data_IF_605945691228
#
_entry.id   IF_605945691228
#
_cell.length_a   1.000
_cell.length_b   1.000
_cell.length_c   1.000
_cell.angle_alpha   90.00
_cell.angle_beta   90.00
_cell.angle_gamma   90.00
#
_symmetry.space_group_name_H-M   'P 1'
#
loop_
_entity.id
_entity.type
_entity.pdbx_description
1 polymer ?
#
# COMPACT_ATOMS: atom_id res chain seq x y z
N UNK A 1 3.34 -4.29 10.98
CA UNK A 1 3.66 -5.29 10.68
C UNK A 1 5.30 -5.75 11.16
N UNK A 2 6.23 -5.05 10.17
CA UNK A 2 7.42 -5.69 10.23
C UNK A 2 8.03 -4.81 11.82
N UNK A 3 7.57 -3.96 12.32
CA UNK A 3 7.90 -3.45 13.83
C UNK A 3 7.62 -4.12 14.81
N UNK A 4 6.20 -4.62 14.48
CA UNK A 4 5.98 -5.65 15.41
C UNK A 4 6.43 -7.31 15.14
N UNK A 5 7.35 -7.82 14.57
CA UNK A 5 7.42 -9.25 14.49
C UNK A 5 9.08 -8.56 15.25
N UNK A 6 10.15 -7.23 14.78
CA UNK A 6 11.04 -6.98 15.48
C UNK A 6 10.72 -6.90 17.44
N UNK A 7 9.82 -6.28 17.55
CA UNK A 7 9.15 -6.12 18.76
C UNK A 7 8.62 -7.58 19.37
N UNK A 8 7.88 -8.80 18.79
CA UNK A 8 8.27 -10.12 19.16
C UNK A 8 9.30 -10.14 19.89
N UNK A 9 10.17 -10.68 18.54
CA UNK A 9 11.53 -11.12 18.64
C UNK A 9 12.56 -10.37 20.12
N UNK A 10 11.95 -8.99 20.69
CA UNK A 10 12.53 -9.01 21.84
C UNK A 10 13.51 -7.75 21.50
N UNK A 11 13.74 -6.90 20.44
CA UNK A 11 14.28 -6.00 19.84
C UNK A 11 13.52 -4.98 20.41
N UNK A 12 14.25 -3.65 20.43
CA UNK A 12 13.68 -2.38 20.75
C UNK A 12 13.53 -1.40 19.51
N UNK A 13 12.40 -0.73 19.47
CA UNK A 13 12.51 -0.05 17.96
C UNK A 13 12.97 1.76 18.83
N UNK A 14 13.88 2.33 17.99
CA UNK A 14 13.96 4.10 18.39
C UNK A 14 13.67 4.76 17.05
N UNK A 15 14.06 5.91 17.44
CA UNK A 15 14.07 7.30 16.15
C UNK A 15 14.94 7.20 15.33
N UNK A 16 14.79 7.23 14.19
CA UNK A 16 15.65 7.54 13.31
C UNK A 16 16.70 8.27 13.60
N UNK A 17 16.84 9.06 14.19
CA UNK A 17 17.96 10.12 14.50
C UNK A 17 18.65 9.38 15.67
N UNK A 18 18.28 8.51 15.94
CA UNK A 18 19.12 7.25 17.16
C UNK A 18 19.83 6.32 16.69
N UNK A 19 21.11 6.37 17.25
CA UNK A 19 22.13 4.89 17.07
C UNK A 19 21.28 3.79 17.20
N UNK A 20 21.54 2.72 16.62
CA UNK A 20 20.83 1.92 16.35
C UNK A 20 21.88 0.68 15.46
N UNK A 21 21.51 -0.81 15.70
CA UNK A 21 22.27 -1.64 15.74
C UNK A 21 21.76 -2.13 14.38
N UNK A 22 20.23 -1.98 14.11
CA UNK A 22 19.93 -2.85 12.34
C UNK A 22 18.63 -1.33 12.60
N UNK A 23 19.10 -1.23 10.89
CA UNK A 23 18.03 0.25 10.04
C UNK A 23 17.96 -0.68 8.95
N UNK A 24 16.15 -0.91 8.92
CA UNK A 24 15.47 -1.70 8.29
C UNK A 24 14.61 -0.13 7.54
N UNK A 25 15.31 -0.09 6.12
CA UNK A 25 14.43 0.73 5.03
C UNK A 25 13.49 -0.12 4.07
N UNK A 26 11.99 0.31 4.23
CA UNK A 26 11.07 0.16 3.03
C UNK A 26 11.00 1.05 1.98
N UNK A 27 11.59 0.57 1.17
CA UNK A 27 11.61 1.88 0.18
C UNK A 27 10.44 1.44 -1.11
N UNK A 28 9.95 2.55 -1.69
CA UNK A 28 9.38 2.63 -2.99
C UNK A 28 10.19 3.37 -4.20
N UNK A 29 9.81 2.38 -5.20
CA UNK A 29 10.31 2.95 -6.31
C UNK A 29 9.82 3.29 -7.50
N UNK A 30 8.75 4.27 -6.96
CA UNK A 30 7.69 4.85 -7.76
C UNK A 30 8.53 5.56 -8.98
N UNK A 31 9.44 6.39 -8.24
CA UNK A 31 9.90 7.97 -8.84
C UNK A 31 11.91 7.25 -8.67
N UNK A 32 12.71 7.75 -9.75
CA UNK A 32 14.17 8.05 -9.13
C UNK A 32 14.70 9.11 -8.32
N UNK A 33 13.96 9.79 -7.81
CA UNK A 33 13.92 10.97 -6.32
C UNK A 33 13.71 9.75 -5.53
N UNK A 34 13.45 8.94 -5.58
CA UNK A 34 12.95 7.78 -4.66
C UNK A 34 14.25 7.26 -4.00
N UNK A 35 14.98 6.50 -5.26
CA UNK A 35 15.74 5.44 -5.32
C UNK A 35 17.34 6.31 -4.36
N UNK A 36 17.57 7.74 -4.87
CA UNK A 36 18.20 8.93 -4.69
C UNK A 36 18.28 9.03 -3.07
N UNK A 37 16.73 9.47 -2.83
CA UNK A 37 16.77 9.40 -1.52
C UNK A 37 17.11 8.33 -0.56
N UNK A 38 16.71 7.14 -0.88
CA UNK A 38 17.29 5.89 -0.17
C UNK A 38 18.76 6.11 -0.01
N UNK A 39 19.30 6.07 -0.96
CA UNK A 39 20.72 6.09 -0.84
C UNK A 39 21.49 7.29 -0.21
N UNK A 40 20.76 8.32 -0.55
CA UNK A 40 21.84 9.59 0.74
C UNK A 40 21.12 9.12 2.20
N UNK A 41 20.05 8.45 2.33
CA UNK A 41 19.72 8.36 3.62
C UNK A 41 20.94 6.93 4.36
N UNK A 42 21.29 5.74 3.36
CA UNK A 42 22.11 4.68 3.75
C UNK A 42 23.55 5.13 3.92
N UNK A 43 23.69 6.27 3.36
CA UNK A 43 24.88 6.95 3.85
C UNK A 43 24.55 7.99 5.43
N UNK A 44 23.67 8.64 5.46
CA UNK A 44 23.63 9.30 6.58
C UNK A 44 23.53 8.43 7.95
N UNK A 45 22.99 6.99 7.98
CA UNK A 45 22.94 5.95 8.59
C UNK A 45 23.79 5.63 8.65
N UNK A 46 24.70 4.99 7.72
CA UNK A 46 26.32 4.49 8.29
C UNK A 46 27.28 5.78 8.99
N UNK A 47 26.92 6.87 8.62
CA UNK A 47 27.68 8.00 9.65
C UNK A 47 27.09 8.05 11.04
N UNK A 48 26.09 7.88 11.16
CA UNK A 48 25.64 7.59 12.93
C UNK A 48 26.45 6.06 13.57
N UNK A 49 26.05 5.20 12.85
CA UNK A 49 26.81 4.15 13.62
C UNK A 49 27.20 3.49 12.01
N UNK A 50 28.80 3.18 12.00
CA UNK A 50 29.44 2.98 10.76
C UNK A 50 29.46 1.35 11.05
N UNK A 51 28.63 0.68 11.79
CA UNK A 51 28.99 -0.99 12.19
C UNK A 51 27.27 -1.66 12.03
N UNK A 52 26.61 -0.34 12.04
CA UNK A 52 24.93 -1.29 11.81
C UNK A 52 24.49 -2.05 10.68
N UNK A 53 23.70 -2.92 11.18
CA UNK A 53 23.18 -3.58 9.74
C UNK A 53 22.21 -2.78 9.24
N UNK A 54 22.30 -2.79 8.02
CA UNK A 54 21.86 -2.02 6.86
C UNK A 54 20.91 -2.94 5.97
N UNK A 55 19.57 -3.04 6.15
CA UNK A 55 18.49 -3.65 5.36
C UNK A 55 17.60 -3.03 4.75
N UNK A 56 17.64 -3.26 3.19
CA UNK A 56 16.48 -2.74 1.92
C UNK A 56 15.65 -3.46 1.77
N UNK A 57 14.51 -2.83 1.80
CA UNK A 57 12.94 -3.95 1.35
C UNK A 57 12.52 -3.01 0.91
N UNK A 58 11.13 -3.68 0.24
CA UNK A 58 10.19 -2.84 -0.77
C UNK A 58 10.40 -2.88 -2.38
N UNK A 59 9.84 -1.87 -2.88
CA UNK A 59 9.73 -2.47 -4.23
C UNK A 59 10.84 -1.74 -4.73
N UNK A 60 11.77 -0.89 -4.38
CA UNK A 60 13.36 -0.35 -4.87
C UNK A 60 14.10 -1.96 -4.75
N UNK A 61 13.94 -2.45 -3.69
CA UNK A 61 14.88 -3.99 -3.40
C UNK A 61 14.06 -5.15 -4.01
N UNK A 62 12.82 -4.77 -4.50
CA UNK A 62 12.53 -5.96 -5.87
C UNK A 62 12.86 -5.78 -7.11
N UNK A 63 12.79 -4.34 -7.36
CA UNK A 63 12.89 -4.35 -9.08
C UNK A 63 14.62 -3.57 -9.53
N UNK A 64 15.57 -3.38 -8.45
CA UNK A 64 17.18 -3.10 -8.26
C UNK A 64 18.00 -3.38 -7.38
N UNK A 65 17.42 -5.28 -6.98
CA UNK A 65 18.43 -5.66 -5.99
C UNK A 65 19.89 -5.99 -6.34
N UNK A 66 19.94 -6.40 -7.72
CA UNK A 66 21.61 -6.53 -8.24
C UNK A 66 22.38 -5.25 -7.91
N UNK A 67 21.69 -4.12 -8.43
CA UNK A 67 22.05 -2.70 -7.96
C UNK A 67 22.47 -2.38 -6.57
N UNK A 68 21.30 -2.78 -5.10
CA UNK A 68 21.77 -2.34 -4.26
C UNK A 68 22.53 -3.30 -3.55
N UNK A 69 22.69 -4.65 -4.11
CA UNK A 69 23.77 -5.73 -3.54
C UNK A 69 25.12 -5.31 -3.73
N UNK A 70 25.38 -4.79 -4.82
CA UNK A 70 26.80 -4.01 -5.37
C UNK A 70 27.20 -3.05 -4.10
N UNK A 71 26.17 -2.29 -3.19
CA UNK A 71 27.01 -1.43 -2.52
C UNK A 71 27.39 -1.77 -1.33
N UNK A 72 27.99 -1.27 -0.79
CA UNK A 72 29.29 -2.10 0.37
C UNK A 72 28.53 -1.33 1.63
N UNK A 73 27.89 -0.22 1.85
CA UNK A 73 26.93 0.18 2.84
C UNK A 73 25.56 -0.02 2.82
N UNK A 74 24.96 -1.41 2.45
CA UNK A 74 23.98 -2.24 2.87
C UNK A 74 24.32 -4.04 2.66
N UNK A 75 24.08 -4.11 3.47
CA UNK A 75 24.20 -5.37 3.87
C UNK A 75 23.65 -6.73 3.57
N UNK A 76 22.14 -6.15 3.89
CA UNK A 76 21.02 -7.08 3.44
C UNK A 76 19.87 -6.77 2.42
N UNK A 77 19.44 -7.18 1.16
CA UNK A 77 18.48 -6.94 0.12
C UNK A 77 17.50 -7.73 0.04
N UNK A 78 16.26 -7.44 0.38
CA UNK A 78 15.06 -8.90 0.64
C UNK A 78 13.80 -7.84 -0.45
N UNK A 79 13.35 -8.88 -0.72
CA UNK A 79 12.37 -8.70 -1.73
C UNK A 79 11.17 -8.77 -1.13
N UNK A 80 10.19 -8.45 -2.01
CA UNK A 80 8.93 -7.76 -1.23
C UNK A 80 8.22 -9.26 -0.91
N UNK A 81 7.96 -10.36 -0.90
CA UNK A 81 7.62 -11.59 -1.12
C UNK A 81 8.24 -11.70 1.16
N UNK A 82 9.32 -11.55 1.12
CA UNK A 82 10.17 -12.09 2.32
C UNK A 82 10.53 -11.08 3.53
N UNK A 83 9.50 -10.07 3.20
CA UNK A 83 10.24 -9.14 3.59
C UNK A 83 9.11 -8.89 5.25
N UNK A 84 7.85 -10.00 5.24
CA UNK A 84 7.42 -10.02 6.74
C UNK A 84 8.55 -10.97 7.17
N UNK A 85 9.42 -11.79 6.64
CA UNK A 85 10.30 -12.59 7.65
C UNK A 85 11.88 -11.94 7.63
N UNK A 86 11.97 -10.69 7.50
CA UNK A 86 13.19 -10.32 7.91
C UNK A 86 13.77 -10.29 9.32
N UNK A 87 13.50 -10.34 10.60
CA UNK A 87 13.90 -11.00 11.21
C UNK A 87 14.48 -12.18 11.70
N UNK A 88 13.63 -13.10 11.22
CA UNK A 88 14.24 -14.60 10.87
C UNK A 88 15.30 -14.49 9.96
N UNK A 89 15.28 -13.90 8.76
CA UNK A 89 16.29 -13.40 7.72
C UNK A 89 17.33 -13.60 8.59
N UNK A 90 17.45 -12.17 8.98
CA UNK A 90 18.94 -11.69 9.88
C UNK A 90 19.19 -13.03 10.13
N UNK A 91 18.60 -13.54 11.56
CA UNK A 91 18.85 -14.62 12.15
C UNK A 91 19.46 -16.00 11.80
N UNK A 92 19.16 -16.07 10.44
CA UNK A 92 19.80 -17.38 9.63
C UNK A 92 20.44 -17.42 8.96
N UNK A 93 20.69 -16.05 7.64
CA UNK A 93 21.45 -15.25 7.11
C UNK A 93 22.52 -14.51 6.64
N UNK A 94 23.45 -14.36 7.91
CA UNK A 94 24.22 -13.62 8.17
C UNK A 94 25.31 -13.24 6.42
N UNK A 95 25.26 -14.51 5.67
CA UNK A 95 25.96 -14.73 4.92
C UNK A 95 25.40 -14.22 3.60
N UNK A 96 24.40 -14.34 3.45
CA UNK A 96 23.33 -14.07 2.24
C UNK A 96 22.84 -12.41 2.18
N UNK A 97 23.81 -11.78 1.23
CA UNK A 97 23.76 -10.30 0.85
C UNK A 97 22.05 -10.21 -0.10
N UNK A 98 21.72 -10.95 -0.77
CA UNK A 98 20.28 -10.84 -1.38
C UNK A 98 19.12 -11.91 -1.21
N UNK A 99 18.21 -11.81 -0.72
CA UNK A 99 16.86 -12.78 -0.41
C UNK A 99 15.96 -11.91 -1.29
N UNK A 100 15.56 -12.11 -2.49
CA UNK A 100 14.98 -11.80 -3.61
C UNK A 100 14.10 -13.32 -4.29
N UNK A 101 12.79 -13.16 -4.52
CA UNK A 101 12.14 -14.03 -5.53
C UNK A 101 11.99 -12.95 -6.70
N UNK A 102 11.70 -13.84 -8.01
CA UNK A 102 11.37 -13.81 -9.10
C UNK A 102 9.81 -12.94 -8.92
N UNK A 103 9.55 -11.70 -9.61
CA UNK A 103 8.20 -11.01 -9.33
C UNK A 103 7.46 -12.34 -9.86
N UNK A 104 7.37 -13.27 -10.69
CA UNK A 104 6.79 -13.88 -11.35
C UNK A 104 5.89 -14.83 -10.25
N UNK A 105 7.15 -15.25 -9.07
CA UNK A 105 6.65 -15.94 -7.74
C UNK A 105 6.34 -15.56 -6.65
N UNK A 106 5.69 -14.30 -6.89
CA UNK A 106 4.82 -13.35 -5.60
C UNK A 106 3.61 -13.93 -5.95
N UNK A 107 3.20 -15.21 -5.26
CA UNK A 107 1.66 -15.81 -5.07
C UNK A 107 0.91 -15.56 -3.73
N UNK A 108 1.61 -15.22 -2.92
CA UNK A 108 1.23 -14.84 -1.82
C UNK A 108 0.38 -14.23 -1.29
N UNK A 109 -0.89 -13.94 -0.72
CA UNK A 109 -1.02 -12.84 0.12
C UNK A 109 -1.39 -12.59 1.54
N UNK A 110 -0.66 -11.76 1.87
CA UNK A 110 -0.87 -11.25 3.60
C UNK A 110 -1.39 -10.30 3.65
N UNK A 111 -2.85 -10.70 4.77
CA UNK A 111 -3.58 -9.43 5.11
C UNK A 111 -2.80 -8.91 6.09
N UNK A 112 -3.03 -7.59 5.93
CA UNK A 112 -2.50 -6.44 7.17
C UNK A 112 -3.33 -5.63 7.36
N UNK A 113 -3.04 -4.68 8.20
CA UNK A 113 -3.56 -4.11 8.81
C UNK A 113 -2.54 -2.98 10.01
N UNK A 114 -2.96 -1.44 9.57
CA UNK A 114 -2.28 -0.89 10.68
C UNK A 114 -3.03 -0.85 12.30
N UNK A 115 -2.10 -0.75 13.22
CA UNK A 115 -2.44 -0.63 14.57
C UNK A 115 -1.62 0.30 15.60
N UNK A 116 -2.04 1.02 16.17
CA UNK A 116 -1.83 2.30 17.25
C UNK A 116 -2.58 2.85 17.92
N UNK A 117 -2.44 4.21 18.07
CA UNK A 117 -2.84 5.42 18.92
C UNK A 117 -3.71 5.89 18.27
N UNK A 118 -4.28 5.51 16.63
CA UNK A 118 -5.30 6.37 15.82
C UNK A 118 -6.48 5.44 16.03
N UNK A 119 -7.13 6.93 15.60
CA UNK A 119 -8.46 6.19 15.24
C UNK A 119 -8.78 5.61 14.14
N UNK A 120 -8.48 5.41 13.18
CA UNK A 120 -8.30 5.18 11.81
C UNK A 120 -7.21 4.11 11.66
N UNK A 121 -7.60 2.50 11.31
CA UNK A 121 -6.76 1.75 10.53
C UNK A 121 -7.03 1.84 9.43
N UNK A 122 -5.99 1.29 8.11
CA UNK A 122 -5.44 0.89 7.33
C UNK A 122 -5.87 -0.71 7.00
N UNK A 123 -6.52 -1.41 6.16
CA UNK A 123 -6.55 -2.40 5.74
C UNK A 123 -6.30 -3.31 4.27
N UNK A 124 -4.99 -3.41 4.27
CA UNK A 124 -4.48 -3.90 3.00
C UNK A 124 -5.48 -5.10 2.72
N UNK A 125 -6.54 -5.57 1.58
CA UNK A 125 -7.37 -6.00 1.20
C UNK A 125 -6.56 -7.02 0.15
N UNK A 126 -6.17 -5.85 -1.10
CA UNK A 126 -5.57 -6.15 -2.39
C UNK A 126 -4.27 -5.69 -2.58
N UNK A 127 -3.33 -6.37 -3.53
CA UNK A 127 -1.62 -5.87 -3.48
C UNK A 127 -1.28 -6.35 -5.26
N UNK A 128 -0.76 -5.68 -5.55
CA UNK A 128 -0.51 -6.41 -7.28
C UNK A 128 -1.31 -5.50 -8.14
N UNK A 129 -0.98 -5.96 -9.36
CA UNK A 129 -1.78 -5.40 -10.57
C UNK A 129 -1.53 -6.03 -11.76
N UNK A 130 -2.96 -6.43 -12.49
CA UNK A 130 -2.80 -7.04 -13.76
C UNK A 130 -2.74 -6.34 -14.88
N UNK A 131 -2.78 -4.52 -14.63
CA UNK A 131 -2.79 -3.57 -15.75
C UNK A 131 -1.11 -3.57 -16.30
N UNK A 132 -0.85 -3.38 -17.50
CA UNK A 132 0.05 -3.34 -18.14
C UNK A 132 0.34 -1.64 -18.67
N UNK A 133 0.47 -0.77 -17.51
CA UNK A 133 0.42 0.90 -17.84
C UNK A 133 1.67 0.88 -18.28
N UNK A 134 1.84 2.19 -19.21
CA UNK A 134 4.21 2.10 -19.75
C UNK A 134 4.55 2.47 -19.35
N UNK A 135 4.24 2.98 -17.88
CA UNK A 135 4.97 3.76 -17.31
C UNK A 135 4.77 3.39 -15.33
N UNK A 136 4.44 2.44 -15.78
CA UNK A 136 3.86 1.84 -14.04
C UNK A 136 5.04 0.40 -13.63
N UNK A 137 5.68 0.68 -12.86
CA UNK A 137 6.34 -0.12 -11.93
C UNK A 137 5.99 -1.39 -11.20
N UNK A 138 4.45 -1.19 -10.80
CA UNK A 138 4.12 -1.68 -9.64
C UNK A 138 3.59 -3.28 -9.84
N UNK A 139 3.58 -4.02 -11.76
CA UNK A 139 3.33 -5.19 -11.93
C UNK A 139 4.88 -5.98 -11.82
N UNK A 140 5.72 -5.32 -12.19
CA UNK A 140 6.96 -5.95 -12.01
C UNK A 140 7.59 -6.28 -10.56
N UNK A 141 7.39 -5.34 -9.15
CA UNK A 141 7.57 -5.18 -7.71
C UNK A 141 7.29 -5.87 -7.38
N UNK A 142 5.57 -5.84 -7.38
CA UNK A 142 5.01 -6.76 -6.52
C UNK A 142 4.14 -7.55 -7.40
N UNK A 143 3.97 -8.18 -8.75
CA UNK A 143 3.42 -9.23 -9.04
C UNK A 143 1.97 -9.01 -9.63
N UNK A 144 1.48 -9.64 -9.98
CA UNK A 144 -0.32 -9.85 -10.54
C UNK A 144 -1.20 -9.33 -9.17
N UNK A 145 -2.40 -9.31 -9.67
CA UNK A 145 -3.42 -8.78 -8.71
C UNK A 145 -3.78 -10.31 -7.64
N UNK A 146 -3.83 -9.77 -6.49
CA UNK A 146 -3.83 -11.18 -5.25
C UNK A 146 -4.93 -9.94 -4.09
N UNK A 147 -5.90 -10.64 -3.56
CA UNK A 147 -6.69 -10.33 -2.26
C UNK A 147 -6.61 -11.67 -1.43
N UNK A 148 -7.13 -11.21 -0.23
CA UNK A 148 -7.72 -12.13 0.49
C UNK A 148 -9.14 -12.11 0.56
N UNK A 149 -9.73 -13.13 1.62
CA UNK A 149 -11.49 -14.12 1.24
C UNK A 149 -11.93 -12.68 1.96
N UNK A 150 -12.96 -12.71 1.86
CA UNK A 150 -13.91 -11.53 2.21
C UNK A 150 -14.09 -11.96 3.53
N UNK A 151 -14.28 -13.04 3.75
CA UNK A 151 -14.41 -13.03 5.73
C UNK A 151 -13.30 -12.54 6.51
N UNK A 152 -12.02 -12.80 6.21
CA UNK A 152 -11.16 -13.11 6.47
C UNK A 152 -10.93 -11.32 7.12
N UNK A 153 -11.31 -10.51 5.46
CA UNK A 153 -11.36 -9.05 6.17
C UNK A 153 -12.18 -8.76 6.80
N UNK A 154 -13.63 -8.99 6.75
CA UNK A 154 -14.62 -9.20 7.66
C UNK A 154 -14.28 -9.17 9.40
N UNK A 155 -13.72 -10.18 9.62
CA UNK A 155 -13.40 -10.75 11.01
C UNK A 155 -12.10 -9.21 11.75
N UNK A 156 -11.41 -8.97 10.48
CA UNK A 156 -10.71 -8.01 11.02
C UNK A 156 -11.21 -6.83 11.10
N UNK A 157 -12.08 -6.31 10.53
CA UNK A 157 -13.15 -5.37 10.45
C UNK A 157 -13.62 -5.43 12.20
N UNK A 158 -14.45 -6.46 11.97
CA UNK A 158 -14.43 -6.60 13.75
C UNK A 158 -14.06 -6.73 14.53
N UNK A 159 -12.97 -6.92 14.48
CA UNK A 159 -11.62 -7.12 15.59
C UNK A 159 -11.31 -5.89 15.76
N UNK A 160 -11.12 -4.86 14.50
CA UNK A 160 -10.80 -3.16 14.66
C UNK A 160 -12.03 -2.53 15.48
N UNK A 161 -12.83 -2.29 15.27
CA UNK A 161 -13.85 -2.42 15.72
C UNK A 161 -14.17 -2.79 17.12
N UNK A 162 -14.17 -3.74 17.69
CA UNK A 162 -14.13 -4.34 19.12
C UNK A 162 -12.65 -3.50 19.84
N UNK A 163 -11.42 -3.07 19.13
CA UNK A 163 -10.78 -2.49 19.93
C UNK A 163 -11.11 -0.84 19.71
N UNK A 164 -12.18 -0.32 19.45
CA UNK A 164 -12.73 0.68 19.55
C UNK A 164 -12.27 2.03 18.26
N UNK A 165 -11.33 1.31 17.22
CA UNK A 165 -11.06 2.31 16.03
C UNK A 165 -12.96 2.74 15.52
N UNK A 166 -12.47 3.69 14.73
CA UNK A 166 -14.05 4.53 14.39
C UNK A 166 -14.07 4.13 12.93
N UNK A 167 -12.96 4.13 12.23
CA UNK A 167 -13.15 4.57 10.66
C UNK A 167 -11.59 3.24 10.21
N UNK A 168 -12.57 2.66 9.35
CA UNK A 168 -11.33 1.59 8.33
C UNK A 168 -11.35 2.29 7.46
N UNK A 169 -9.55 2.06 6.38
CA UNK A 169 -9.75 2.51 5.33
C UNK A 169 -9.13 0.84 4.58
N UNK A 170 -9.67 1.11 3.44
CA UNK A 170 -9.51 -0.37 2.69
C UNK A 170 -8.65 -0.14 1.62
N UNK A 171 -7.47 -0.97 2.00
CA UNK A 171 -6.14 -0.36 1.08
C UNK A 171 -6.17 -1.16 -0.08
N UNK A 172 -5.86 -1.16 -1.33
CA UNK A 172 -4.86 -1.56 -2.61
C UNK A 172 -4.57 -1.26 -3.46
N UNK A 173 -3.66 -0.98 -4.38
CA UNK A 173 -2.79 -1.05 -5.25
C UNK A 173 -4.06 -0.07 -6.37
N UNK A 174 -4.60 -1.39 -6.32
CA UNK A 174 -6.18 -1.07 -7.52
C UNK A 174 -7.68 -2.02 -6.86
N UNK A 175 -8.15 -1.71 -6.25
CA UNK A 175 -9.00 -1.83 -5.05
C UNK A 175 -10.14 -2.56 -6.53
N UNK A 176 -11.05 -2.09 -7.01
CA UNK A 176 -10.98 -3.09 -8.04
C UNK A 176 -11.14 -4.19 -8.90
N UNK A 177 -9.68 -4.35 -8.54
CA UNK A 177 -9.03 -5.58 -9.06
C UNK A 177 -9.10 -6.88 -7.74
N UNK A 178 -10.11 -6.35 -6.93
CA UNK A 178 -10.08 -7.17 -5.51
C UNK A 178 -10.63 -8.59 -6.23
N UNK A 179 -10.19 -10.04 -6.35
CA UNK A 179 -11.16 -11.07 -6.06
C UNK A 179 -10.66 -11.39 -7.50
N UNK A 180 -9.71 -10.80 -8.55
CA UNK A 180 -9.31 -11.57 -9.42
C UNK A 180 -8.77 -12.61 -9.57
N UNK A 181 -9.34 -13.57 -10.24
CA UNK A 181 -8.91 -14.73 -10.36
C UNK A 181 -9.89 -15.64 -9.21
N UNK A 182 -10.61 -15.42 -8.37
CA UNK A 182 -11.48 -15.88 -7.95
C UNK A 182 -12.86 -15.50 -8.19
N UNK A 183 -13.75 -16.38 -7.25
CA UNK A 183 -15.11 -16.18 -7.34
C UNK A 183 -15.63 -15.03 -6.15
N UNK A 184 -15.03 -14.33 -6.63
CA UNK A 184 -15.07 -13.04 -5.20
C UNK A 184 -15.00 -11.35 -6.23
N UNK A 185 -15.58 -10.36 -5.63
CA UNK A 185 -15.28 -8.91 -6.40
C UNK A 185 -15.53 -7.83 -5.46
N UNK A 186 -15.38 -6.63 -5.98
CA UNK A 186 -14.73 -5.71 -4.67
C UNK A 186 -16.12 -4.93 -4.35
N UNK A 187 -17.04 -5.61 -5.13
CA UNK A 187 -18.76 -5.11 -4.88
C UNK A 187 -19.29 -5.96 -3.93
N UNK A 188 -18.95 -7.36 -3.91
CA UNK A 188 -19.49 -8.58 -3.12
C UNK A 188 -18.13 -8.26 -1.65
N UNK A 189 -17.61 -7.63 -1.50
CA UNK A 189 -16.38 -7.23 -0.33
C UNK A 189 -17.38 -6.35 -0.03
N UNK A 190 -17.62 -5.12 -0.32
CA UNK A 190 -18.40 -4.20 0.12
C UNK A 190 -19.83 -4.04 0.62
N UNK A 191 -20.40 -5.10 -0.09
CA UNK A 191 -22.23 -5.73 0.31
C UNK A 191 -21.64 -6.26 1.95
N UNK A 192 -20.75 -7.12 1.74
CA UNK A 192 -20.32 -8.32 3.06
C UNK A 192 -19.83 -7.07 4.43
N UNK A 193 -18.82 -5.85 3.95
CA UNK A 193 -19.12 -4.84 5.03
C UNK A 193 -19.93 -4.72 5.42
N UNK A 194 -20.59 -4.03 4.28
CA UNK A 194 -21.91 -3.23 4.92
C UNK A 194 -22.86 -3.75 5.87
N UNK A 195 -23.03 -5.03 5.50
CA UNK A 195 -23.97 -6.02 6.21
C UNK A 195 -23.30 -6.71 7.77
N UNK A 196 -21.80 -7.15 7.57
CA UNK A 196 -21.66 -8.05 8.31
C UNK A 196 -20.65 -7.59 9.45
N UNK A 197 -20.49 -5.93 9.78
CA UNK A 197 -19.96 -5.00 10.89
C UNK A 197 -20.67 -3.78 11.01
N UNK A 198 -19.93 -3.36 12.20
CA UNK A 198 -20.27 -1.96 12.81
C UNK A 198 -19.73 -0.98 12.92
N UNK A 199 -18.49 -1.22 12.15
CA UNK A 199 -18.12 0.05 12.17
C UNK A 199 -18.36 1.20 11.39
N UNK A 200 -18.28 2.42 12.22
CA UNK A 200 -18.99 3.77 11.91
C UNK A 200 -18.27 3.98 10.52
N UNK A 201 -17.11 4.58 10.10
CA UNK A 201 -16.92 4.87 9.35
C UNK A 201 -15.64 3.88 8.02
N UNK A 202 -16.04 3.64 6.49
CA UNK A 202 -15.08 2.70 5.58
C UNK A 202 -14.70 3.63 4.95
N UNK A 203 -13.83 4.01 4.89
CA UNK A 203 -13.36 4.05 2.93
C UNK A 203 -12.64 3.47 2.12
N UNK A 204 -12.94 3.52 0.84
CA UNK A 204 -12.09 2.82 0.12
C UNK A 204 -10.85 3.57 -0.33
N UNK A 205 -9.56 3.45 -1.13
CA UNK A 205 -8.58 3.85 -1.65
C UNK A 205 -8.73 3.39 -2.91
N UNK A 206 -7.84 3.53 -3.54
CA UNK A 206 -7.87 3.89 -5.29
C UNK A 206 -8.49 3.03 -6.21
N UNK A 207 -9.55 3.03 -6.75
CA UNK A 207 -10.31 2.33 -7.85
C UNK A 207 -10.43 2.94 -9.53
N UNK A 208 -9.56 1.72 -10.36
CA UNK A 208 -9.59 2.21 -11.79
C UNK A 208 -10.99 2.74 -12.36
N UNK A 209 -11.25 3.61 -13.18
CA UNK A 209 -12.42 4.24 -13.84
C UNK A 209 -13.20 2.65 -14.04
N UNK A 210 -12.53 2.16 -15.40
CA UNK A 210 -13.39 0.76 -15.47
C UNK A 210 -13.95 -0.16 -14.47
N UNK A 211 -13.44 -0.46 -13.38
CA UNK A 211 -13.98 -1.02 -12.36
C UNK A 211 -14.96 -0.42 -11.38
N UNK A 212 -15.27 0.85 -11.20
CA UNK A 212 -16.21 1.51 -10.77
C UNK A 212 -17.60 1.18 -11.32
N UNK A 213 -18.36 0.42 -11.11
CA UNK A 213 -19.26 0.17 -11.75
C UNK A 213 -20.62 0.53 -10.99
N UNK A 214 -21.67 1.10 -11.55
CA UNK A 214 -22.82 1.52 -10.89
C UNK A 214 -23.26 1.25 -9.46
N UNK A 215 -23.47 0.05 -9.42
CA UNK A 215 -23.61 -1.15 -8.39
C UNK A 215 -22.51 -0.27 -7.35
N UNK A 216 -21.50 -0.68 -7.10
CA UNK A 216 -20.05 0.41 -6.05
C UNK A 216 -20.70 1.60 -5.78
N UNK A 217 -21.53 2.12 -6.77
CA UNK A 217 -21.56 3.77 -6.69
C UNK A 217 -23.37 3.84 -5.99
N UNK A 218 -24.18 3.51 -6.36
CA UNK A 218 -25.00 3.43 -5.80
C UNK A 218 -25.16 2.83 -4.40
N UNK A 219 -24.19 1.52 -4.30
CA UNK A 219 -23.90 1.33 -2.45
C UNK A 219 -23.60 2.27 -1.36
N UNK A 220 -22.42 2.73 -2.20
CA UNK A 220 -21.61 3.77 -1.79
C UNK A 220 -22.36 4.81 -1.14
N UNK A 221 -23.38 5.58 -2.53
CA UNK A 221 -24.09 6.45 -2.24
C UNK A 221 -25.43 6.70 -1.18
N UNK A 222 -25.67 4.84 -1.02
CA UNK A 222 -27.00 4.99 0.08
C UNK A 222 -26.69 4.21 1.34
N UNK A 223 -25.23 3.85 1.28
CA UNK A 223 -24.51 3.49 2.76
C UNK A 223 -24.42 4.93 3.55
N UNK A 224 -24.60 5.13 4.93
CA UNK A 224 -24.46 5.73 6.04
C UNK A 224 -23.13 5.65 6.90
N UNK A 225 -22.33 4.81 6.54
CA UNK A 225 -21.17 4.24 7.13
C UNK A 225 -19.65 4.42 5.93
N UNK A 226 -19.85 3.71 4.02
CA UNK A 226 -19.30 4.27 3.75
C UNK A 226 -19.38 5.79 3.03
N UNK A 227 -17.78 6.40 3.40
CA UNK A 227 -17.62 7.44 3.13
C UNK A 227 -17.96 8.08 1.42
N UNK A 228 -18.30 8.92 0.97
CA UNK A 228 -18.91 9.52 -0.21
C UNK A 228 -18.00 10.43 -1.14
N UNK A 229 -16.20 9.26 -1.04
CA UNK A 229 -15.39 9.71 -1.67
C UNK A 229 -14.76 8.60 -2.49
N UNK A 230 -13.88 8.96 -3.28
CA UNK A 230 -13.83 7.80 -4.72
C UNK A 230 -12.17 8.37 -4.46
N UNK A 231 -11.05 8.00 -4.47
CA UNK A 231 -9.64 8.32 -5.16
C UNK A 231 -9.42 7.38 -6.85
N UNK A 232 -9.70 8.24 -7.54
CA UNK A 232 -9.67 7.34 -9.16
C UNK A 232 -8.65 7.80 -9.83
N UNK A 233 -7.39 7.33 -9.85
CA UNK A 233 -6.59 7.58 -10.30
C UNK A 233 -6.68 8.03 -12.28
N UNK A 234 -7.37 8.69 -12.55
CA UNK A 234 -6.70 9.22 -14.27
C UNK A 234 -6.05 9.34 -14.78
N UNK A 235 -5.57 7.92 -15.53
CA UNK A 235 -5.07 7.55 -16.65
C UNK A 235 -4.98 8.32 -17.72
N UNK A 236 -4.41 8.90 -18.34
CA UNK A 236 -4.59 9.44 -19.28
C UNK A 236 -4.16 8.44 -20.67
N UNK A 237 -5.21 7.17 -20.59
CA UNK A 237 -4.98 6.76 -21.68
C UNK A 237 -5.84 6.51 -22.71
N UNK A 238 -4.79 7.24 -23.65
CA UNK A 238 -4.48 7.63 -24.96
C UNK A 238 -5.88 6.28 -26.12
N UNK A 239 -5.85 5.26 -25.22
CA UNK A 239 -7.02 3.92 -26.28
C UNK A 239 -8.22 3.24 -25.83
N UNK A 240 -8.43 3.24 -24.63
CA UNK A 240 -9.55 2.61 -24.10
C UNK A 240 -10.50 3.32 -22.64
N UNK A 241 -9.85 4.61 -22.98
CA UNK A 241 -11.68 5.04 -22.19
C UNK A 241 -12.28 5.35 -22.50
N UNK A 242 -13.64 4.62 -23.27
CA UNK A 242 -15.03 5.10 -24.19
C UNK A 242 -15.44 6.80 -23.23
N UNK A 243 -15.00 7.33 -24.63
CA UNK A 243 -15.61 9.03 -24.52
C UNK A 243 -16.92 8.97 -23.74
N UNK A 244 -17.99 8.07 -23.61
CA UNK A 244 -19.29 7.70 -23.21
C UNK A 244 -19.04 7.58 -21.73
N UNK A 245 -17.99 7.14 -21.45
CA UNK A 245 -18.00 7.64 -19.76
C UNK A 245 -17.40 8.59 -19.33
N UNK A 246 -16.32 9.38 -19.77
CA UNK A 246 -16.32 10.75 -19.59
C UNK A 246 -17.41 11.34 -19.65
N UNK A 247 -18.45 11.45 -20.13
CA UNK A 247 -20.02 12.15 -20.46
C UNK A 247 -20.51 11.48 -19.86
N UNK A 248 -20.72 10.57 -19.47
CA UNK A 248 -21.66 9.79 -17.92
C UNK A 248 -21.23 10.93 -16.90
N UNK A 249 -20.12 10.43 -16.60
CA UNK A 249 -19.49 11.58 -15.39
C UNK A 249 -20.27 12.68 -15.43
N UNK A 250 -20.28 13.35 -16.39
CA UNK A 250 -20.81 14.53 -17.08
C UNK A 250 -22.18 14.95 -16.95
N UNK A 251 -22.65 14.07 -17.68
CA UNK A 251 -23.72 14.40 -18.08
C UNK A 251 -25.40 14.23 -16.93
N UNK A 252 -25.27 13.06 -16.38
CA UNK A 252 -26.31 11.94 -15.66
C UNK A 252 -25.99 12.58 -14.03
N UNK A 253 -25.09 12.86 -13.61
CA UNK A 253 -25.19 12.77 -12.08
C UNK A 253 -25.19 14.27 -11.55
N UNK A 254 -25.68 15.49 -11.77
CA UNK A 254 -26.94 16.04 -11.56
C UNK A 254 -27.36 16.03 -9.83
N UNK A 255 -27.02 14.83 -9.47
CA UNK A 255 -27.92 14.80 -7.90
C UNK A 255 -27.07 15.51 -6.75
N UNK A 256 -27.80 16.32 -6.04
CA UNK A 256 -27.76 17.19 -4.93
C UNK A 256 -25.84 16.73 -4.12
N UNK A 257 -25.79 15.45 -4.44
CA UNK A 257 -24.44 14.49 -3.29
C UNK A 257 -23.52 14.89 -4.55
N UNK A 258 -23.96 14.56 -5.70
CA UNK A 258 -22.58 14.40 -6.87
C UNK A 258 -21.97 16.03 -7.17
N UNK A 259 -22.86 17.08 -6.77
CA UNK A 259 -22.45 18.36 -6.84
C UNK A 259 -21.51 18.47 -5.98
N UNK A 260 -21.79 18.18 -4.50
CA UNK A 260 -20.20 18.37 -3.47
C UNK A 260 -19.18 17.35 -4.18
N UNK A 261 -19.15 16.26 -4.52
CA UNK A 261 -18.49 15.43 -5.57
C UNK A 261 -17.53 16.58 -6.18
N UNK A 262 -17.98 16.93 -7.13
CA UNK A 262 -17.89 16.95 -8.49
C UNK A 262 -16.69 17.95 -7.95
N UNK A 263 -17.35 19.41 -7.45
CA UNK A 263 -16.46 20.65 -6.54
C UNK A 263 -15.50 20.15 -6.14
N UNK A 264 -15.61 19.41 -5.42
CA UNK A 264 -14.01 18.30 -4.59
C UNK A 264 -13.26 18.22 -5.52
N UNK A 265 -13.66 17.14 -6.37
CA UNK A 265 -12.95 16.59 -7.61
C UNK A 265 -12.43 18.06 -8.81
N UNK A 266 -12.96 18.89 -8.82
CA UNK A 266 -12.01 19.86 -9.64
C UNK A 266 -10.98 20.34 -8.70
N UNK A 267 -11.34 20.49 -7.36
CA UNK A 267 -10.17 21.02 -6.73
C UNK A 267 -9.46 20.35 -6.20
N UNK A 268 -9.61 19.01 -6.17
CA UNK A 268 -8.36 17.71 -6.26
C UNK A 268 -7.68 17.50 -7.15
N UNK A 269 -8.25 17.69 -8.61
CA UNK A 269 -7.57 17.46 -9.59
C UNK A 269 -6.23 18.96 -9.97
N UNK A 270 -7.14 20.41 -9.23
CA UNK A 270 -5.48 21.28 -9.05
C UNK A 270 -4.91 21.10 -8.36
N UNK A 271 -5.05 20.21 -7.26
CA UNK A 271 -4.37 20.26 -5.47
C UNK A 271 -3.68 19.02 -5.69
N UNK A 272 -4.07 17.89 -6.34
CA UNK A 272 -3.42 16.44 -6.82
C UNK A 272 -2.37 16.48 -7.41
N UNK A 273 -2.39 17.72 -8.57
CA UNK A 273 -1.01 17.64 -9.65
C UNK A 273 -0.39 18.73 -8.93
N UNK A 274 -0.50 19.14 -7.88
CA UNK A 274 0.57 20.06 -6.45
C UNK A 274 1.31 19.11 -6.08
N UNK A 275 -0.02 18.07 -5.39
CA UNK A 275 0.44 17.61 -3.78
C UNK A 275 1.14 16.30 -4.42
N UNK A 276 0.67 15.41 -5.44
CA UNK A 276 1.75 14.16 -5.94
C UNK A 276 2.94 14.59 -6.48
N UNK A 277 3.48 16.68 -6.69
CA UNK A 277 4.90 16.37 -6.53
C UNK A 277 5.26 16.89 -4.96
N UNK A 278 4.58 16.82 -4.25
CA UNK A 278 4.88 17.00 -2.85
C UNK A 278 4.53 15.83 -1.88
N UNK A 279 4.07 14.59 -2.14
CA UNK A 279 3.96 13.73 -1.57
C UNK A 279 5.27 13.16 -1.34
N UNK A 280 6.45 13.35 -0.62
CA UNK A 280 7.23 12.33 0.19
C UNK A 280 6.71 11.33 0.02
N UNK A 281 7.24 10.56 -0.61
CA UNK A 281 7.10 9.07 -0.80
C UNK A 281 8.01 8.72 1.08
N UNK A 282 6.68 7.78 1.73
CA UNK A 282 6.72 7.60 2.55
C UNK A 282 7.71 6.67 2.44
N UNK A 283 9.28 6.83 2.84
CA UNK A 283 10.39 5.90 3.52
C UNK A 283 9.88 5.38 4.80
N UNK A 284 8.87 4.28 5.46
CA UNK A 284 8.97 3.82 6.61
C UNK A 284 10.57 3.13 6.86
N UNK A 285 11.31 4.11 7.51
CA UNK A 285 12.12 3.96 8.37
C UNK A 285 11.72 2.77 9.81
N UNK A 286 12.25 1.83 9.78
CA UNK A 286 12.39 1.13 10.94
C UNK A 286 13.53 0.95 11.92
N UNK A 287 13.79 1.15 12.96
CA UNK A 287 15.63 1.16 13.51
C UNK A 287 15.38 0.49 14.64
N UNK A 288 15.95 -0.73 15.17
CA UNK A 288 15.88 -1.75 16.01
C UNK A 288 17.22 -1.62 16.90
N UNK A 289 17.32 -1.42 18.13
CA UNK A 289 18.42 -1.75 19.08
C UNK A 289 18.27 -2.78 19.84
N UNK A 290 19.26 -3.63 19.78
CA UNK A 290 19.52 -4.73 20.71
C UNK A 290 19.95 -4.21 22.09
N UNK A 291 18.65 -4.71 22.75
CA UNK A 291 19.11 -4.27 24.32
C UNK A 291 19.95 -4.67 25.10
#
# INVERSE_FOLDING_TARGET
MISKQFQEDGLSLVSIDQFADIYVLNTCSVTENANIKCNRLVKKLKRINPNAFIVITGCYAQLKSDELSKNNDIDLVVGSESKLNIPEIIKKEMNSKLVTSKFDSIESFSLSYSSGDRVRSFIKVQDGCDYNCTFCTIPLARGKSRSSKISEIVDVVNSLDRKGYKEVVLSGINLGDFGSGSNQNCFQLFQEIEKSTSIPRIRISSIEPNLLSDNIINLIASSKRFMPHFHIPLQFIRHKVDPSFMIRISSDWYSPVLRRLVVFFHLFLIVSSVIWAQQDLSLSLMIVTTG
#
